data_IF_335221015135
#
_entry.id   IF_335221015135
#
_cell.length_a   1.000
_cell.length_b   1.000
_cell.length_c   1.000
_cell.angle_alpha   90.00
_cell.angle_beta   90.00
_cell.angle_gamma   90.00
#
_symmetry.space_group_name_H-M   'P 1'
#
loop_
_entity.id
_entity.type
_entity.pdbx_description
1 polymer ?
#
# COMPACT_ATOMS: atom_id res chain seq x y z
N UNK A 1 13.09 3.70 13.81
CA UNK A 1 13.22 2.07 13.77
C UNK A 1 13.94 1.82 14.51
N UNK A 2 14.46 1.13 15.20
CA UNK A 2 15.93 0.28 15.16
C UNK A 2 15.56 -1.43 14.66
N UNK A 3 16.98 -0.83 13.76
CA UNK A 3 16.96 -2.33 12.63
C UNK A 3 17.98 -3.36 13.20
N UNK A 4 18.33 -3.32 14.59
CA UNK A 4 18.97 -4.49 15.18
C UNK A 4 18.40 -5.67 14.73
N UNK A 5 17.26 -5.75 15.19
CA UNK A 5 15.83 -7.07 14.58
C UNK A 5 16.62 -7.60 13.13
N UNK A 6 16.50 -6.68 11.91
CA UNK A 6 16.41 -6.89 10.89
C UNK A 6 18.07 -7.55 10.56
N UNK A 7 19.09 -7.08 11.09
CA UNK A 7 20.38 -7.25 11.11
C UNK A 7 20.58 -8.60 11.80
N UNK A 8 19.72 -8.67 13.11
CA UNK A 8 19.52 -10.12 13.61
C UNK A 8 19.52 -11.57 12.83
N UNK A 9 18.60 -11.23 12.34
CA UNK A 9 17.17 -12.15 11.55
C UNK A 9 18.19 -12.63 10.25
N UNK A 10 18.71 -11.17 9.89
CA UNK A 10 19.61 -11.76 8.51
C UNK A 10 20.66 -12.43 8.53
N UNK A 11 21.92 -12.28 9.85
CA UNK A 11 22.90 -13.24 9.72
C UNK A 11 22.44 -14.63 10.02
N UNK A 12 21.52 -14.39 10.96
CA UNK A 12 20.82 -15.81 11.59
C UNK A 12 20.14 -16.88 10.51
N UNK A 13 19.78 -16.11 9.27
CA UNK A 13 19.26 -17.23 8.14
C UNK A 13 20.43 -16.93 6.95
N UNK A 14 21.36 -16.12 7.05
CA UNK A 14 22.35 -16.12 6.32
C UNK A 14 23.33 -17.45 6.66
N UNK A 15 23.43 -17.52 7.79
CA UNK A 15 24.00 -18.87 8.75
C UNK A 15 23.75 -20.24 8.13
N UNK A 16 22.26 -20.15 8.16
CA UNK A 16 21.74 -21.37 7.26
C UNK A 16 21.55 -21.40 5.40
N UNK A 17 22.21 -20.23 4.93
CA UNK A 17 22.29 -20.06 3.74
C UNK A 17 21.30 -19.68 3.03
N UNK A 18 20.17 -19.22 3.69
CA UNK A 18 18.45 -18.77 3.19
C UNK A 18 18.69 -17.04 3.21
N UNK A 19 18.38 -17.02 1.79
CA UNK A 19 18.75 -15.52 1.38
C UNK A 19 17.55 -14.84 2.02
N UNK A 20 17.27 -13.78 2.96
CA UNK A 20 16.40 -12.86 2.87
C UNK A 20 16.19 -11.38 2.13
N UNK A 21 14.84 -11.32 2.72
CA UNK A 21 14.10 -9.87 1.22
C UNK A 21 13.19 -9.37 2.54
N UNK A 22 13.60 -7.79 2.65
CA UNK A 22 12.57 -7.36 3.46
C UNK A 22 10.58 -6.89 2.55
N UNK A 23 9.89 -7.07 3.27
CA UNK A 23 8.38 -6.48 1.98
C UNK A 23 7.92 -5.71 3.13
N UNK A 24 6.99 -4.94 2.79
CA UNK A 24 5.75 -4.50 3.34
C UNK A 24 6.34 -2.71 3.99
N UNK A 25 5.24 -2.37 4.91
CA UNK A 25 5.51 -1.77 4.96
C UNK A 25 6.88 -0.43 4.95
N UNK A 26 8.10 -0.91 5.69
CA UNK A 26 9.31 -1.07 5.01
C UNK A 26 10.19 -0.35 4.09
N UNK A 27 9.58 -1.26 2.96
CA UNK A 27 10.19 -1.38 1.71
C UNK A 27 9.15 -0.23 1.13
N UNK A 28 7.28 -0.35 1.18
CA UNK A 28 7.12 0.89 0.62
C UNK A 28 7.37 2.37 0.73
N UNK A 29 8.17 2.54 2.46
CA UNK A 29 8.59 3.62 2.62
C UNK A 29 10.49 4.01 1.83
N UNK A 30 11.04 3.10 1.78
CA UNK A 30 12.24 2.74 1.26
C UNK A 30 11.80 3.49 -0.70
N UNK A 31 10.85 3.29 -0.94
CA UNK A 31 10.02 3.47 -2.42
C UNK A 31 9.24 5.03 -2.08
N UNK A 32 9.55 5.67 -1.57
CA UNK A 32 8.68 7.02 -1.31
C UNK A 32 6.94 7.01 -0.92
N UNK A 33 6.56 6.16 -0.55
CA UNK A 33 5.27 5.36 0.01
C UNK A 33 5.29 6.04 1.50
N UNK A 34 4.16 7.31 1.92
CA UNK A 34 4.38 7.68 3.41
C UNK A 34 3.72 6.30 4.23
N UNK A 35 4.06 5.49 4.70
CA UNK A 35 3.58 4.70 5.57
C UNK A 35 4.10 4.93 7.14
N UNK A 36 3.00 4.70 8.04
CA UNK A 36 3.75 4.74 9.32
C UNK A 36 3.84 3.12 9.57
N UNK A 37 5.25 2.94 10.16
CA UNK A 37 5.91 1.44 9.97
C UNK A 37 5.53 0.89 11.40
N UNK A 38 4.57 0.27 11.39
CA UNK A 38 3.86 -0.15 12.77
C UNK A 38 4.88 -1.02 12.80
N UNK A 39 4.75 -1.78 14.72
CA UNK A 39 5.53 -3.08 14.84
C UNK A 39 5.92 -4.63 14.36
N UNK A 40 5.75 -4.57 13.31
CA UNK A 40 5.23 -5.65 11.92
C UNK A 40 6.17 -5.97 11.19
N UNK A 41 7.38 -6.56 11.18
CA UNK A 41 8.48 -6.75 10.12
C UNK A 41 8.06 -7.74 9.69
N UNK A 42 7.77 -7.44 7.87
CA UNK A 42 7.72 -8.81 6.95
C UNK A 42 8.48 -9.14 6.30
N UNK A 43 9.04 -10.20 5.93
CA UNK A 43 10.19 -10.76 5.36
C UNK A 43 9.53 -11.97 4.22
N UNK A 44 10.02 -11.53 3.56
CA UNK A 44 10.37 -13.12 2.06
C UNK A 44 11.73 -13.67 2.25
N UNK A 45 11.53 -14.83 2.23
CA UNK A 45 12.53 -15.67 2.63
C UNK A 45 13.04 -17.02 1.43
N UNK A 46 13.97 -17.05 0.90
CA UNK A 46 14.15 -18.78 0.04
C UNK A 46 14.08 -19.50 0.77
N UNK A 47 12.72 -20.16 1.24
CA UNK A 47 12.82 -21.54 1.87
C UNK A 47 12.52 -22.33 0.93
N UNK A 48 13.50 -23.26 0.95
CA UNK A 48 13.50 -24.60 0.69
C UNK A 48 12.71 -25.48 1.30
N UNK A 49 11.63 -25.24 1.33
CA UNK A 49 10.63 -26.35 1.72
C UNK A 49 10.37 -27.55 1.07
N UNK A 50 11.51 -28.48 1.67
CA UNK A 50 11.01 -30.57 0.97
C UNK A 50 10.00 -30.51 1.10
N UNK A 51 9.17 -31.01 -0.05
CA UNK A 51 7.82 -31.62 -0.95
C UNK A 51 7.12 -32.29 -0.06
N UNK A 52 6.92 -32.06 1.65
CA UNK A 52 6.06 -33.01 2.73
C UNK A 52 5.43 -32.49 2.96
N UNK A 53 4.63 -31.84 2.88
CA UNK A 53 3.73 -30.93 3.19
C UNK A 53 2.58 -31.00 2.13
N UNK A 54 1.58 -32.06 2.55
CA UNK A 54 1.21 -32.82 1.91
C UNK A 54 -0.76 -31.52 1.71
N UNK A 55 -1.47 -31.90 0.98
CA UNK A 55 -2.40 -31.01 0.36
C UNK A 55 -3.66 -31.14 1.37
N UNK A 56 -3.46 -30.10 2.61
CA UNK A 56 -4.92 -29.81 3.00
C UNK A 56 -5.16 -28.22 3.02
N UNK A 57 -6.23 -27.88 2.48
CA UNK A 57 -6.82 -26.24 2.66
C UNK A 57 -6.46 -25.61 3.48
N UNK A 58 -5.46 -25.73 4.64
CA UNK A 58 -5.57 -24.88 5.97
C UNK A 58 -4.36 -23.80 5.91
N UNK A 59 -4.82 -22.52 6.51
CA UNK A 59 -4.19 -21.85 7.11
C UNK A 59 -2.27 -22.26 7.11
N UNK A 60 -2.32 -21.95 5.84
CA UNK A 60 -0.24 -22.07 6.22
C UNK A 60 -0.01 -20.84 7.39
N UNK A 61 0.03 -21.54 8.20
CA UNK A 61 0.49 -21.12 9.96
C UNK A 61 1.54 -20.49 9.33
N UNK A 62 1.99 -19.09 8.64
CA UNK A 62 3.47 -18.59 8.34
C UNK A 62 3.75 -18.82 10.11
N UNK A 63 5.08 -18.71 9.85
CA UNK A 63 6.00 -18.69 11.37
C UNK A 63 5.98 -17.59 11.70
N UNK A 64 5.20 -16.72 12.52
CA UNK A 64 5.47 -15.83 13.19
C UNK A 64 6.56 -15.75 14.55
N UNK A 65 7.41 -14.91 14.78
CA UNK A 65 8.48 -14.86 15.74
C UNK A 65 8.08 -13.60 16.36
N UNK A 66 8.21 -13.74 17.89
CA UNK A 66 8.15 -12.67 18.57
C UNK A 66 8.91 -12.12 18.66
N UNK A 67 9.71 -11.40 18.73
CA UNK A 67 11.39 -10.44 19.64
C UNK A 67 11.04 -10.18 21.06
N UNK A 68 10.61 -11.19 21.76
CA UNK A 68 10.70 -11.12 22.91
C UNK A 68 11.98 -10.28 23.77
N UNK A 69 13.06 -9.79 23.36
CA UNK A 69 14.53 -9.63 23.16
C UNK A 69 14.28 -8.00 22.94
N UNK A 70 13.33 -7.42 22.12
CA UNK A 70 13.54 -5.77 21.51
C UNK A 70 12.34 -5.14 22.41
N UNK A 71 12.87 -4.09 22.41
CA UNK A 71 11.48 -2.80 23.21
C UNK A 71 11.26 -2.10 21.98
N UNK A 72 10.25 -1.82 21.39
CA UNK A 72 9.09 -2.60 21.54
C UNK A 72 8.98 -4.48 21.26
N UNK A 73 8.34 -4.60 21.28
CA UNK A 73 8.30 -6.39 20.84
C UNK A 73 7.73 -6.16 19.82
N UNK A 74 8.52 -6.69 18.75
CA UNK A 74 7.97 -6.82 17.36
C UNK A 74 7.49 -8.15 16.84
N UNK A 75 7.02 -8.70 15.80
CA UNK A 75 6.20 -9.56 15.01
C UNK A 75 6.98 -9.69 13.97
N UNK A 76 7.51 -10.94 13.97
CA UNK A 76 8.30 -11.19 12.52
C UNK A 76 7.54 -12.05 11.52
N UNK A 77 7.12 -11.74 10.33
CA UNK A 77 6.36 -13.00 9.58
C UNK A 77 7.13 -13.28 8.32
N UNK A 78 7.80 -14.26 8.16
CA UNK A 78 8.02 -15.13 7.26
C UNK A 78 7.56 -15.79 6.07
N UNK A 79 7.78 -14.95 5.03
CA UNK A 79 6.88 -16.16 3.33
C UNK A 79 8.04 -16.61 2.96
N UNK A 80 7.09 -17.55 2.07
CA UNK A 80 8.11 -18.07 0.92
C UNK A 80 8.64 -16.60 -0.47
N UNK A 81 9.42 -16.66 -1.05
CA UNK A 81 10.07 -15.68 -1.65
C UNK A 81 8.76 -16.01 -2.86
N UNK A 82 8.40 -17.28 -3.11
CA UNK A 82 7.00 -17.24 -4.61
C UNK A 82 6.01 -15.94 -4.10
N UNK A 83 5.47 -15.97 -2.55
CA UNK A 83 4.24 -15.36 -2.16
C UNK A 83 4.08 -14.21 -2.55
N UNK A 84 5.69 -13.46 -2.36
CA UNK A 84 5.67 -12.33 -3.57
C UNK A 84 6.23 -11.83 -4.87
N UNK A 85 6.26 -13.54 -5.61
CA UNK A 85 6.72 -13.36 -6.88
C UNK A 85 8.10 -12.97 -6.39
N UNK A 86 8.80 -13.25 -5.66
CA UNK A 86 10.70 -12.15 -5.60
C UNK A 86 11.13 -13.51 -6.10
N UNK A 87 10.99 -14.91 -6.59
CA UNK A 87 11.68 -16.18 -7.12
C UNK A 87 12.16 -15.64 -8.29
N UNK A 88 13.47 -16.26 -8.13
CA UNK A 88 14.48 -16.51 -7.33
C UNK A 88 14.93 -15.17 -6.42
N UNK A 89 14.72 -14.93 -4.91
CA UNK A 89 15.51 -13.96 -4.38
C UNK A 89 16.60 -13.34 -4.65
N UNK A 90 17.74 -13.53 -4.62
CA UNK A 90 19.24 -13.34 -5.61
C UNK A 90 18.86 -12.74 -6.61
N UNK A 91 18.37 -12.82 -7.30
CA UNK A 91 18.03 -11.80 -8.59
C UNK A 91 16.87 -10.84 -8.62
N UNK A 92 16.64 -10.59 -7.35
CA UNK A 92 15.61 -9.61 -7.45
C UNK A 92 15.88 -8.65 -6.36
N UNK A 93 16.91 -8.78 -5.57
CA UNK A 93 17.47 -7.74 -4.56
C UNK A 93 18.07 -6.83 -5.39
N UNK A 94 17.97 -5.18 -4.65
CA UNK A 94 18.89 -4.21 -4.89
C UNK A 94 20.18 -4.79 -4.44
N UNK A 95 21.01 -4.41 -5.16
CA UNK A 95 22.85 -4.42 -5.06
C UNK A 95 23.25 -3.24 -4.75
N UNK A 96 23.66 -2.92 -3.35
CA UNK A 96 24.12 -1.25 -3.05
C UNK A 96 24.89 -1.04 -4.15
N UNK A 97 25.73 0.34 -4.26
CA UNK A 97 26.47 0.54 -4.99
C UNK A 97 27.82 0.63 -4.31
N UNK A 98 28.68 -0.22 -4.80
CA UNK A 98 29.73 -0.96 -3.72
C UNK A 98 30.59 0.48 -3.58
N UNK A 99 30.54 1.50 -3.85
CA UNK A 99 31.71 2.64 -3.69
C UNK A 99 31.35 4.15 -3.70
N UNK A 100 29.47 4.00 -4.22
CA UNK A 100 29.41 5.65 -4.72
C UNK A 100 28.59 6.17 -3.44
N UNK A 101 28.68 7.11 -2.87
CA UNK A 101 27.80 8.17 -2.04
C UNK A 101 27.01 8.71 -2.42
N UNK A 102 26.66 8.63 -4.12
CA UNK A 102 24.72 9.18 -4.84
C UNK A 102 23.97 7.99 -4.63
N UNK A 103 23.45 7.57 -3.96
CA UNK A 103 22.28 6.63 -3.67
C UNK A 103 21.33 7.43 -2.88
N UNK A 104 19.98 7.73 -3.55
CA UNK A 104 18.97 8.38 -2.79
C UNK A 104 18.48 7.46 -1.67
N UNK A 105 17.51 8.20 -0.77
CA UNK A 105 16.83 7.71 0.21
C UNK A 105 15.66 8.53 0.43
N UNK A 106 14.54 7.93 0.33
CA UNK A 106 13.77 8.19 0.41
C UNK A 106 13.71 9.10 1.94
N UNK A 107 12.78 10.28 1.84
CA UNK A 107 12.58 11.25 3.79
C UNK A 107 11.64 9.97 4.61
N UNK A 108 10.82 9.43 3.86
CA UNK A 108 10.10 8.41 4.84
C UNK A 108 11.49 8.02 5.59
N UNK A 109 12.35 7.15 5.49
CA UNK A 109 13.69 6.63 6.38
C UNK A 109 14.56 7.39 6.60
N UNK A 110 14.76 8.17 6.19
CA UNK A 110 15.52 9.40 6.35
C UNK A 110 16.53 9.92 7.83
N UNK A 111 15.58 9.56 8.56
CA UNK A 111 15.79 9.24 10.01
C UNK A 111 16.50 7.98 10.31
N UNK A 112 16.50 7.34 10.00
CA UNK A 112 17.68 5.85 9.67
C UNK A 112 18.86 5.67 9.33
N UNK A 113 20.32 5.34 9.67
CA UNK A 113 21.21 5.46 9.20
C UNK A 113 21.62 4.93 8.21
N UNK A 114 22.00 5.68 7.11
CA UNK A 114 22.44 5.62 6.07
C UNK A 114 23.13 4.53 5.52
N UNK A 115 24.39 3.89 6.19
CA UNK A 115 25.04 2.66 5.80
C UNK A 115 24.25 1.23 6.30
N UNK A 116 23.25 1.75 7.49
CA UNK A 116 22.35 0.14 7.87
C UNK A 116 21.24 0.26 6.37
N UNK A 117 20.96 1.47 5.81
CA UNK A 117 19.82 1.56 4.77
C UNK A 117 20.26 0.60 3.57
N UNK A 118 21.50 1.01 3.28
CA UNK A 118 22.07 0.97 1.88
C UNK A 118 22.45 -0.90 2.26
N UNK A 119 23.08 -1.11 3.88
CA UNK A 119 22.89 -2.68 4.32
C UNK A 119 21.62 -3.84 3.77
N UNK A 120 20.48 -3.11 3.88
CA UNK A 120 19.19 -3.76 3.77
C UNK A 120 18.86 -4.52 2.82
N UNK A 121 18.58 -6.04 2.84
CA UNK A 121 17.81 -6.49 1.66
C UNK A 121 16.76 -6.16 1.11
N UNK A 122 16.69 -5.45 0.37
CA UNK A 122 15.39 -4.68 -0.59
C UNK A 122 15.20 -5.55 -1.50
N UNK A 123 14.32 -5.51 -2.16
CA UNK A 123 13.26 -6.06 -3.60
C UNK A 123 13.71 -5.05 -4.34
N UNK A 124 14.19 -5.05 -5.67
CA UNK A 124 14.53 -4.04 -7.42
C UNK A 124 12.51 -3.75 -7.14
N UNK A 125 12.65 -2.62 -7.43
CA UNK A 125 11.21 -2.26 -7.83
C UNK A 125 9.99 -2.72 -9.09
N UNK A 126 10.91 -3.16 -9.93
CA UNK A 126 10.05 -4.13 -10.32
C UNK A 126 9.94 -5.08 -10.59
N UNK A 127 10.50 -6.02 -10.02
CA UNK A 127 9.74 -7.24 -9.25
C UNK A 127 9.18 -6.88 -8.61
N UNK A 128 9.30 -6.09 -7.30
CA UNK A 128 8.36 -6.10 -5.81
C UNK A 128 6.92 -5.84 -7.14
N UNK A 129 6.84 -4.70 -7.67
CA UNK A 129 5.32 -4.13 -8.12
C UNK A 129 4.80 -5.31 -8.56
N UNK A 130 5.30 -6.18 -9.47
CA UNK A 130 5.16 -7.46 -10.06
C UNK A 130 4.71 -8.49 -9.62
N UNK A 131 5.33 -8.96 -8.01
CA UNK A 131 4.66 -9.62 -7.36
C UNK A 131 3.58 -8.99 -6.66
N UNK A 132 3.48 -7.82 -6.48
CA UNK A 132 2.28 -6.91 -5.58
C UNK A 132 1.09 -7.39 -6.74
N UNK A 133 1.08 -6.94 -8.15
CA UNK A 133 0.35 -7.00 -9.20
C UNK A 133 -0.32 -8.49 -9.11
N UNK A 134 0.61 -9.50 -9.32
CA UNK A 134 0.49 -10.33 -9.45
C UNK A 134 -0.61 -11.46 -8.07
N UNK A 135 -0.30 -11.31 -6.95
CA UNK A 135 -1.17 -11.28 -6.13
C UNK A 135 -2.30 -10.73 -5.90
N UNK A 136 -2.96 -9.79 -6.47
CA UNK A 136 -3.97 -9.15 -6.22
C UNK A 136 -4.50 -9.76 -7.64
N UNK A 137 -4.01 -10.09 -9.00
CA UNK A 137 -4.91 -10.66 -9.96
C UNK A 137 -5.44 -12.38 -9.35
N UNK A 138 -4.06 -13.12 -8.61
CA UNK A 138 -4.58 -13.97 -8.15
C UNK A 138 -5.45 -14.52 -6.75
N UNK A 139 -5.82 -13.27 -6.21
CA UNK A 139 -6.26 -13.81 -5.00
C UNK A 139 -7.21 -12.63 -4.53
N UNK A 140 -7.08 -11.46 -5.23
CA UNK A 140 -8.01 -10.32 -4.70
C UNK A 140 -7.73 -9.60 -3.63
N UNK A 141 -6.25 -9.70 -3.69
CA UNK A 141 -5.87 -9.13 -2.11
C UNK A 141 -5.76 -7.74 -2.03
N UNK A 142 -7.04 -6.83 -1.94
CA UNK A 142 -7.00 -5.43 -1.89
C UNK A 142 -5.51 -4.50 -1.27
N UNK A 143 -4.98 -5.35 -0.33
CA UNK A 143 -3.84 -4.62 0.19
C UNK A 143 -2.58 -4.75 -0.62
N UNK A 144 -2.50 -5.34 -1.50
CA UNK A 144 -1.69 -5.53 -2.88
C UNK A 144 -1.52 -5.08 -4.14
N UNK A 145 -3.11 -4.42 -4.08
CA UNK A 145 -3.71 -3.38 -5.17
C UNK A 145 -3.09 -1.89 -4.52
N UNK A 146 -3.57 -1.66 -2.99
CA UNK A 146 -3.12 -0.95 -2.59
C UNK A 146 -1.80 -0.39 -2.84
N UNK A 147 -1.10 -1.08 -2.39
CA UNK A 147 0.57 -1.05 -2.48
C UNK A 147 0.98 -1.00 -4.01
N UNK A 148 0.53 -1.27 -4.82
CA UNK A 148 0.73 -1.40 -6.22
C UNK A 148 0.49 0.29 -6.81
N UNK A 149 -0.80 0.66 -6.36
CA UNK A 149 -1.48 1.86 -6.50
C UNK A 149 -0.18 2.82 -5.98
N UNK A 150 0.30 3.09 -4.64
CA UNK A 150 1.06 3.42 -4.29
C UNK A 150 2.24 3.61 -4.47
N UNK A 151 3.05 2.67 -4.70
CA UNK A 151 3.92 2.84 -5.51
C UNK A 151 4.13 3.33 -6.73
N UNK A 152 2.94 3.17 -7.63
CA UNK A 152 2.61 4.14 -8.76
C UNK A 152 2.81 5.63 -8.80
N UNK A 153 2.04 5.74 -7.62
CA UNK A 153 2.50 7.15 -7.13
C UNK A 153 3.43 7.60 -6.58
N UNK A 154 4.19 6.83 -5.39
CA UNK A 154 5.23 7.63 -4.78
C UNK A 154 6.67 7.72 -5.55
N UNK A 155 6.25 6.22 -6.47
CA UNK A 155 7.85 6.66 -7.55
C UNK A 155 7.56 7.02 -8.60
N UNK A 156 6.31 8.08 -8.67
CA UNK A 156 5.88 8.59 -9.96
C UNK A 156 5.95 7.86 -10.90
N UNK A 157 5.84 6.38 -11.24
CA UNK A 157 6.05 5.75 -12.62
C UNK A 157 5.23 6.18 -13.57
N UNK A 158 5.72 6.11 -14.86
CA UNK A 158 5.19 6.42 -15.91
C UNK A 158 4.48 5.54 -17.04
N UNK A 159 4.01 5.72 -18.35
CA UNK A 159 3.78 4.43 -19.15
C UNK A 159 4.96 3.92 -19.19
N UNK A 160 6.70 4.86 -19.67
CA UNK A 160 7.70 4.57 -20.35
C UNK A 160 8.48 3.49 -19.88
N UNK A 161 8.02 3.69 -18.31
CA UNK A 161 8.90 3.18 -17.25
C UNK A 161 8.46 1.77 -17.17
N UNK A 162 6.83 1.70 -17.09
CA UNK A 162 5.98 0.22 -17.23
C UNK A 162 6.11 -1.03 -18.60
N UNK A 163 6.78 0.02 -19.78
CA UNK A 163 6.76 -0.60 -20.47
C UNK A 163 8.23 -1.05 -20.82
N UNK A 164 9.27 -0.37 -20.33
CA UNK A 164 10.46 -0.67 -20.54
C UNK A 164 10.96 -2.26 -19.01
N UNK A 165 10.18 -1.61 -17.48
CA UNK A 165 10.68 -2.68 -17.19
C UNK A 165 9.76 -3.82 -16.62
N UNK A 166 8.87 -3.67 -17.15
CA UNK A 166 7.38 -4.83 -17.09
C UNK A 166 7.24 -5.43 -18.57
N UNK A 167 7.92 -5.50 -19.62
CA UNK A 167 7.81 -5.79 -20.82
C UNK A 167 7.74 -7.37 -21.18
N UNK A 168 8.65 -8.05 -20.01
CA UNK A 168 8.36 -9.79 -20.17
C UNK A 168 7.23 -10.13 -19.37
N UNK A 169 6.46 -8.84 -18.84
CA UNK A 169 5.17 -10.04 -17.67
C UNK A 169 4.24 -10.27 -18.79
N UNK A 170 3.27 -10.84 -17.62
CA UNK A 170 1.75 -11.11 -18.02
C UNK A 170 0.82 -10.04 -18.06
N UNK A 171 0.58 -10.29 -19.72
CA UNK A 171 -0.03 -9.26 -20.28
C UNK A 171 -1.32 -8.69 -19.50
N UNK A 172 -2.39 -9.22 -19.04
CA UNK A 172 -3.24 -8.88 -17.55
C UNK A 172 -2.39 -8.40 -16.16
N UNK A 173 -1.20 -8.43 -15.99
CA UNK A 173 -0.35 -8.04 -15.11
C UNK A 173 0.05 -6.74 -15.71
N UNK A 174 0.14 -6.17 -17.24
CA UNK A 174 0.70 -4.90 -17.79
C UNK A 174 -0.21 -3.94 -17.55
N UNK A 175 -1.34 -4.72 -18.00
CA UNK A 175 -2.77 -4.16 -18.23
C UNK A 175 -3.10 -3.41 -16.89
N UNK A 176 -3.01 -3.87 -16.29
CA UNK A 176 -3.30 -3.69 -14.14
C UNK A 176 -2.54 -2.25 -14.25
N UNK A 177 -1.17 -2.62 -14.06
CA UNK A 177 -0.40 -1.36 -13.89
C UNK A 177 -0.59 -0.31 -14.49
N UNK A 178 -0.75 -0.67 -15.99
CA UNK A 178 -0.83 0.27 -16.80
C UNK A 178 -1.89 1.57 -16.68
N UNK A 179 -3.11 0.45 -16.44
CA UNK A 179 -4.89 1.22 -15.69
C UNK A 179 -4.02 2.44 -14.72
N UNK A 180 -3.37 1.81 -13.75
CA UNK A 180 -3.08 2.83 -12.79
C UNK A 180 -2.24 4.07 -13.04
N UNK A 181 -1.38 3.75 -13.98
CA UNK A 181 -0.53 4.76 -14.14
C UNK A 181 -1.53 5.63 -14.95
N UNK A 182 -2.37 5.29 -15.71
CA UNK A 182 -3.47 6.49 -16.83
C UNK A 182 -4.18 6.84 -15.71
N UNK A 183 -4.40 6.25 -14.46
CA UNK A 183 -5.79 6.87 -13.44
C UNK A 183 -4.88 7.59 -12.36
N UNK A 184 -3.52 7.91 -12.77
CA UNK A 184 -2.50 8.23 -11.24
C UNK A 184 -2.98 9.75 -11.10
N UNK A 185 -3.40 10.30 -12.22
CA UNK A 185 -3.63 12.08 -12.35
C UNK A 185 -5.10 11.88 -11.46
N UNK A 186 -6.34 10.97 -10.94
CA UNK A 186 -7.18 11.37 -10.04
C UNK A 186 -6.99 10.74 -8.62
N UNK A 187 -5.80 10.49 -8.58
CA UNK A 187 -5.57 10.00 -7.04
C UNK A 187 -3.80 10.94 -6.66
N UNK A 188 -3.32 11.78 -7.45
CA UNK A 188 -2.38 12.74 -7.33
C UNK A 188 -3.03 13.80 -7.84
N UNK A 189 -4.16 14.51 -6.82
CA UNK A 189 -3.98 15.81 -7.13
C UNK A 189 -3.29 16.47 -6.42
N UNK A 190 -2.46 17.46 -7.19
CA UNK A 190 -1.40 18.45 -6.29
C UNK A 190 -2.09 19.57 -5.86
N UNK A 191 -2.03 18.99 -4.16
CA UNK A 191 -2.44 20.01 -3.13
C UNK A 191 -2.02 21.15 -3.34
N UNK A 192 -2.54 21.79 -4.13
CA UNK A 192 -2.72 23.15 -3.98
C UNK A 192 -2.87 23.68 -2.21
N UNK A 193 -2.80 24.91 -1.94
CA UNK A 193 -3.02 25.40 -0.58
C UNK A 193 -4.20 25.69 -0.70
N UNK A 194 -5.44 25.52 -1.54
CA UNK A 194 -6.63 25.15 -0.93
C UNK A 194 -6.99 23.79 -0.70
N UNK A 195 -5.88 22.83 -0.58
CA UNK A 195 -6.38 21.68 -0.74
C UNK A 195 -6.40 21.35 1.01
N UNK A 196 -5.45 21.61 2.00
CA UNK A 196 -5.64 22.10 3.38
C UNK A 196 -6.65 22.38 3.78
N UNK A 197 -7.09 23.35 3.65
CA UNK A 197 -8.59 24.44 3.64
C UNK A 197 -9.56 23.01 4.47
N UNK A 198 -9.95 23.07 2.86
CA UNK A 198 -10.76 21.60 2.19
C UNK A 198 -10.72 20.96 3.17
N UNK A 199 -9.59 20.40 3.86
CA UNK A 199 -9.23 19.04 4.71
C UNK A 199 -10.01 19.34 5.74
N UNK A 200 -9.27 20.62 6.62
CA UNK A 200 -9.90 20.79 7.64
C UNK A 200 -11.33 20.98 7.93
N UNK A 201 -12.14 22.24 6.83
CA UNK A 201 -13.52 21.72 6.74
C UNK A 201 -14.31 20.51 6.90
N UNK A 202 -13.79 19.51 5.84
CA UNK A 202 -13.88 17.95 5.85
C UNK A 202 -14.09 17.15 7.16
N UNK A 203 -12.98 17.38 7.78
CA UNK A 203 -12.82 17.09 9.20
C UNK A 203 -13.74 17.79 10.52
N UNK A 204 -14.07 18.72 10.62
CA UNK A 204 -15.11 19.72 10.79
C UNK A 204 -16.36 19.26 10.72
N UNK A 205 -16.80 18.66 9.46
CA UNK A 205 -17.97 18.01 9.26
C UNK A 205 -18.49 16.70 10.12
N UNK A 206 -17.43 15.69 9.67
CA UNK A 206 -16.94 14.85 10.61
C UNK A 206 -17.00 14.39 11.35
N UNK A 207 -16.22 15.39 12.21
CA UNK A 207 -16.68 15.62 13.86
C UNK A 207 -18.18 16.10 14.41
N UNK A 208 -18.39 16.93 13.71
CA UNK A 208 -20.12 17.55 14.03
C UNK A 208 -21.28 16.10 13.39
N UNK A 209 -20.78 15.26 12.30
CA UNK A 209 -21.82 14.55 12.31
C UNK A 209 -21.80 13.63 13.42
N UNK A 210 -19.99 12.93 13.72
CA UNK A 210 -19.74 11.90 14.80
C UNK A 210 -20.22 11.76 16.36
N UNK A 211 -20.21 13.45 16.31
CA UNK A 211 -20.06 14.06 17.93
C UNK A 211 -21.51 14.34 18.03
N UNK A 212 -22.42 14.64 17.24
CA UNK A 212 -23.61 14.32 17.21
C UNK A 212 -24.59 13.20 17.44
N UNK A 213 -24.11 12.33 17.46
CA UNK A 213 -24.38 11.36 17.22
C UNK A 213 -24.35 10.30 18.43
N UNK A 214 -23.22 11.14 19.61
CA UNK A 214 -22.24 10.73 20.30
C UNK A 214 -21.91 9.03 19.98
N UNK A 215 -20.97 9.20 18.90
CA UNK A 215 -20.05 7.82 18.35
C UNK A 215 -18.75 8.25 18.94
N UNK A 216 -17.75 7.58 19.53
CA UNK A 216 -16.35 7.87 19.72
C UNK A 216 -15.59 7.53 18.52
N UNK A 217 -15.01 8.79 18.28
CA UNK A 217 -13.87 8.64 16.96
C UNK A 217 -12.37 9.14 17.31
N UNK A 218 -11.81 8.38 16.28
CA UNK A 218 -10.10 9.01 16.61
C UNK A 218 -9.90 9.38 15.49
N UNK A 219 -9.19 10.62 14.81
CA UNK A 219 -8.26 11.04 13.67
C UNK A 219 -6.97 10.19 13.45
N UNK A 220 -6.55 9.69 12.58
CA UNK A 220 -5.10 9.63 12.75
C UNK A 220 -4.20 9.55 11.36
N UNK A 221 -3.34 9.47 11.53
CA UNK A 221 -2.51 9.30 9.86
C UNK A 221 -2.24 10.75 9.39
N UNK A 222 -1.62 11.22 8.27
CA UNK A 222 -1.25 12.30 7.91
C UNK A 222 -1.61 13.61 8.32
N UNK A 223 -3.61 13.60 8.55
CA UNK A 223 -3.39 14.76 8.57
C UNK A 223 -3.97 15.07 10.00
N UNK A 224 -3.96 14.27 11.14
CA UNK A 224 -3.44 14.54 12.25
C UNK A 224 -2.09 14.81 12.42
N UNK A 225 -0.79 14.46 12.03
CA UNK A 225 0.39 14.92 12.41
C UNK A 225 0.76 16.13 11.87
N UNK A 226 -0.26 16.74 10.45
CA UNK A 226 0.47 18.07 10.28
C UNK A 226 -0.71 18.89 11.16
N UNK A 227 -2.13 18.50 11.46
CA UNK A 227 -2.15 18.97 12.72
C UNK A 227 -1.80 20.05 14.15
N UNK A 228 -0.71 18.91 14.50
CA UNK A 228 -0.21 18.68 16.19
C UNK A 228 1.45 19.30 15.19
N UNK A 229 1.45 20.49 14.16
CA UNK A 229 3.00 20.72 13.24
C UNK A 229 3.52 19.72 13.13
N UNK A 230 3.59 18.32 12.37
CA UNK A 230 4.48 17.86 12.18
C UNK A 230 4.49 17.94 10.16
N UNK A 231 5.41 17.90 9.63
CA UNK A 231 6.13 18.34 8.32
C UNK A 231 5.46 17.06 7.11
N UNK A 232 4.04 16.59 7.55
CA UNK A 232 3.37 15.67 7.24
C UNK A 232 2.34 16.26 6.32
N UNK A 233 2.42 16.19 4.49
CA UNK A 233 0.95 16.19 3.85
C UNK A 233 0.52 15.62 3.99
N UNK A 234 -1.03 15.53 3.94
CA UNK A 234 -2.43 14.65 4.08
C UNK A 234 -2.47 14.75 2.54
N UNK A 235 -4.08 13.84 2.21
CA UNK A 235 -4.59 13.77 0.74
C UNK A 235 -5.66 13.59 1.74
N UNK A 236 -6.05 13.21 2.99
CA UNK A 236 -7.35 12.68 3.20
C UNK A 236 -7.28 12.68 4.61
N UNK A 237 -8.46 12.59 5.45
CA UNK A 237 -8.33 12.45 6.88
C UNK A 237 -8.83 10.65 7.28
N UNK A 238 -7.59 10.09 7.82
CA UNK A 238 -8.04 8.38 8.49
C UNK A 238 -8.85 9.08 9.54
N UNK A 239 -9.89 8.13 9.92
CA UNK A 239 -10.63 8.35 10.96
C UNK A 239 -11.24 6.82 11.44
N UNK A 240 -10.62 6.14 12.91
CA UNK A 240 -11.57 5.38 13.08
C UNK A 240 -12.72 5.29 14.22
N UNK A 241 -13.71 4.93 13.96
CA UNK A 241 -14.77 5.03 14.76
C UNK A 241 -15.67 4.15 15.48
N UNK A 242 -15.95 4.44 16.55
CA UNK A 242 -16.67 2.51 16.94
C UNK A 242 -18.00 2.49 16.73
N UNK A 243 -18.65 2.33 15.42
CA UNK A 243 -19.70 2.38 14.43
C UNK A 243 -19.45 0.95 13.42
N UNK A 244 -20.73 0.85 13.00
CA UNK A 244 -20.50 -0.34 12.32
C UNK A 244 -20.65 0.12 10.92
N UNK A 245 -20.32 -0.08 9.70
CA UNK A 245 -20.15 -0.20 7.93
C UNK A 245 -21.72 0.72 7.69
N UNK A 246 -22.69 -0.09 8.05
CA UNK A 246 -23.77 0.40 7.60
C UNK A 246 -24.76 1.53 8.27
N UNK A 247 -23.94 1.54 9.35
CA UNK A 247 -24.85 2.97 10.33
C UNK A 247 -23.68 4.13 9.64
N UNK A 248 -22.29 4.00 9.79
CA UNK A 248 -21.36 4.91 8.97
C UNK A 248 -21.56 5.84 7.83
N UNK A 249 -22.59 5.00 6.76
CA UNK A 249 -22.97 5.00 5.94
C UNK A 249 -24.17 5.24 6.02
N UNK A 250 -25.28 5.16 6.97
CA UNK A 250 -26.64 5.73 6.77
C UNK A 250 -25.97 7.23 7.23
N UNK A 251 -25.23 7.34 7.97
CA UNK A 251 -24.93 8.60 8.75
C UNK A 251 -23.75 9.78 7.74
N UNK A 252 -23.22 9.49 6.86
CA UNK A 252 -22.68 10.53 6.18
C UNK A 252 -22.82 10.17 4.77
N UNK A 253 -23.29 8.92 4.04
CA UNK A 253 -23.71 9.31 2.41
C UNK A 253 -24.80 10.01 2.01
N UNK A 254 -24.10 10.82 1.35
CA UNK A 254 -25.57 12.14 0.68
C UNK A 254 -25.60 13.25 1.52
N UNK A 255 -24.99 13.17 2.99
CA UNK A 255 -25.25 14.04 4.02
C UNK A 255 -23.84 15.17 4.53
N UNK A 256 -24.27 16.14 4.81
CA UNK A 256 -22.50 16.93 5.43
C UNK A 256 -21.68 17.39 4.38
N UNK A 257 -22.04 17.17 2.80
CA UNK A 257 -20.94 17.40 1.73
C UNK A 257 -20.27 15.87 1.76
N UNK A 258 -20.55 14.78 2.52
CA UNK A 258 -19.61 13.61 2.09
C UNK A 258 -20.91 12.71 1.52
N UNK A 259 -20.30 11.56 0.07
CA UNK A 259 -20.37 11.06 -0.80
C UNK A 259 -19.70 9.70 -0.76
N UNK A 260 -20.09 8.25 -0.07
CA UNK A 260 -19.84 7.17 0.14
C UNK A 260 -18.96 6.70 -1.52
N UNK A 261 -17.96 5.89 -0.96
CA UNK A 261 -17.58 5.44 -2.10
C UNK A 261 -18.04 3.74 -2.02
N UNK A 262 -17.66 3.09 -2.78
CA UNK A 262 -18.33 1.66 -3.06
C UNK A 262 -17.28 1.37 -3.05
N UNK A 263 -17.48 0.20 -1.76
CA UNK A 263 -16.46 -0.65 -0.96
C UNK A 263 -16.92 -2.15 -0.64
N UNK A 264 -16.47 -2.85 -0.96
CA UNK A 264 -16.01 -4.30 -0.61
C UNK A 264 -16.38 -5.11 0.99
N UNK A 265 -15.01 -4.51 1.70
CA UNK A 265 -14.77 -4.11 2.91
C UNK A 265 -15.65 -3.86 4.16
N UNK A 266 -16.13 -4.79 4.88
CA UNK A 266 -16.81 -4.32 5.67
C UNK A 266 -16.43 -3.40 7.09
N UNK A 267 -15.21 -3.75 7.53
CA UNK A 267 -14.51 -3.04 8.34
C UNK A 267 -13.78 -1.77 7.87
N UNK A 268 -14.47 -1.16 6.25
CA UNK A 268 -14.17 0.46 6.10
C UNK A 268 -14.93 0.55 4.96
N UNK A 269 -15.39 2.06 5.47
CA UNK A 269 -15.66 2.83 4.40
C UNK A 269 -14.86 4.19 3.79
N UNK A 270 -14.99 4.48 2.69
CA UNK A 270 -14.83 5.67 2.17
C UNK A 270 -15.07 6.75 1.46
N UNK A 271 -15.52 7.85 1.79
CA UNK A 271 -16.13 8.94 1.61
C UNK A 271 -15.51 10.38 0.70
N UNK A 272 -16.06 10.47 -0.31
CA UNK A 272 -15.11 11.80 -0.92
C UNK A 272 -16.18 13.07 -0.06
N UNK A 273 -15.87 14.16 -0.21
CA UNK A 273 -16.16 15.80 0.84
C UNK A 273 -16.47 16.47 0.03
N UNK A 274 -17.00 17.50 0.05
CA UNK A 274 -17.51 18.93 -1.13
C UNK A 274 -18.29 19.90 -0.12
N UNK A 275 -17.33 20.81 0.34
CA UNK A 275 -18.77 22.08 0.72
C UNK A 275 -19.39 22.89 -0.14
N UNK A 276 -19.54 22.42 -1.51
CA UNK A 276 -20.41 22.77 -2.84
C UNK A 276 -21.19 21.91 -2.41
N UNK A 277 -22.67 22.46 -2.73
CA UNK A 277 -23.99 22.06 -2.89
C UNK A 277 -23.70 21.55 -4.84
N UNK A 278 -23.53 21.42 -5.80
CA UNK A 278 -22.70 21.37 -6.94
C UNK A 278 -22.20 19.92 -7.34
N UNK A 279 -22.83 18.91 -6.97
CA UNK A 279 -21.69 17.45 -7.05
C UNK A 279 -22.07 16.87 -8.02
N UNK A 280 -21.51 17.69 -8.92
CA UNK A 280 -21.54 17.42 -10.87
C UNK A 280 -19.83 16.89 -10.96
N UNK A 281 -18.94 17.88 -9.58
CA UNK A 281 -17.47 17.68 -10.31
C UNK A 281 -17.16 15.99 -9.62
N UNK A 282 -17.96 15.53 -8.30
CA UNK A 282 -17.68 14.09 -7.89
C UNK A 282 -17.82 13.35 -8.88
N UNK A 283 -19.13 13.38 -9.80
CA UNK A 283 -19.68 12.65 -10.32
C UNK A 283 -18.93 11.98 -11.89
N UNK A 284 -17.86 13.12 -11.90
CA UNK A 284 -17.03 12.89 -13.00
C UNK A 284 -16.03 11.88 -12.54
N UNK A 285 -15.44 11.79 -11.40
CA UNK A 285 -14.60 10.75 -10.50
C UNK A 285 -15.09 9.26 -10.67
N UNK A 286 -16.83 8.95 -10.37
CA UNK A 286 -17.27 8.00 -10.44
C UNK A 286 -18.20 7.47 -11.79
N UNK A 287 -18.33 8.49 -12.74
CA UNK A 287 -18.46 8.03 -14.05
C UNK A 287 -17.77 7.25 -14.65
N UNK A 288 -17.33 6.40 -14.91
CA UNK A 288 -17.08 5.82 -16.51
C UNK A 288 -17.80 4.39 -16.60
N UNK A 289 -18.28 3.55 -17.62
CA UNK A 289 -19.05 2.77 -17.97
C UNK A 289 -19.15 1.47 -17.23
N UNK A 290 -20.00 1.13 -17.22
CA UNK A 290 -20.02 -0.57 -17.45
C UNK A 290 -20.16 -0.72 -18.78
N UNK A 291 -18.94 -1.11 -19.85
CA UNK A 291 -19.76 -1.41 -21.11
C UNK A 291 -19.83 -2.93 -21.24
N UNK A 292 -21.62 -3.46 -20.93
CA UNK A 292 -21.64 -4.29 -21.69
C UNK A 292 -21.20 -4.31 -22.94
N UNK A 293 -20.26 -5.74 -23.13
CA UNK A 293 -20.31 -6.45 -24.33
C UNK A 293 -21.59 -6.68 -25.27
N UNK A 294 -22.46 -6.41 -26.05
CA UNK A 294 -22.97 -7.27 -26.65
C UNK A 294 -22.13 -8.01 -27.71
N UNK A 295 -22.75 -9.18 -27.52
CA UNK A 295 -22.31 -10.17 -28.69
C UNK A 295 -23.09 -9.96 -29.93
N UNK A 296 -23.02 -9.25 -31.16
CA UNK A 296 -23.56 -9.26 -32.31
C UNK A 296 -22.70 -10.59 -32.96
N UNK A 297 -23.69 -11.36 -33.39
CA UNK A 297 -23.39 -12.31 -34.59
C UNK A 297 -23.31 -11.66 -35.75
N UNK A 298 -22.12 -12.25 -36.62
CA UNK A 298 -22.27 -11.95 -37.97
C UNK A 298 -22.61 -13.49 -38.42
N UNK A 299 -24.08 -13.70 -39.42
CA UNK A 299 -24.20 -14.46 -40.03
C UNK A 299 -23.81 -13.92 -41.73
N UNK A 300 -23.00 -14.74 -41.94
CA UNK A 300 -22.93 -14.35 -44.04
C UNK A 300 -23.98 -14.84 -44.13
N UNK A 301 -24.39 -14.14 -45.38
CA UNK A 301 -24.77 -13.93 -47.14
C UNK A 301 -24.38 -13.20 -47.45
#
# INVERSE_FOLDING_TARGET
MDLTTVKVIERILDYHGVSLCLVGELVLNYYNVPRVCHRHLAFSAQLAFSRHATRTKALITLPSITTGWTLPQQAIVIYPDSFHGLNPLKKTLLQPPCDDDQFHISKEVAHLNRKDIASLPLPRLAPFLTGLAQRFLASKDDFAMIAVEQLVDGMNLDQDWVTINLAASDPALLNLVMKRVASKQSRIDYVSDNSIRRLNDAAIALYRVLNRQNIAFGIFGGYAIGTIGGVRESKDIDCLASVSKDQILQLLDRKEGFQAVPQTRQDYAAFLWSDKADRKLQSRQCARPHSVAGYGYYTQS
#
